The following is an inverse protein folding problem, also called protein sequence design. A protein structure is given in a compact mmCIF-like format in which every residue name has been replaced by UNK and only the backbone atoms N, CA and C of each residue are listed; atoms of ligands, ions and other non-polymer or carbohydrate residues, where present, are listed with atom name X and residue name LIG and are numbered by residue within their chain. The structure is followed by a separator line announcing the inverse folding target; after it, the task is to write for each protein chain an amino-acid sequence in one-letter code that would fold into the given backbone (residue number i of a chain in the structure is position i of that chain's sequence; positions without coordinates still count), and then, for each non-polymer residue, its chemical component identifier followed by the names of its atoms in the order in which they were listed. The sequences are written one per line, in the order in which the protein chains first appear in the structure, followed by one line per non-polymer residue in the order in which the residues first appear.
data_IF_417203889440
#
_entry.id   IF_417203889440
#
_cell.length_a   1.000
_cell.length_b   1.000
_cell.length_c   1.000
_cell.angle_alpha   90.00
_cell.angle_beta   90.00
_cell.angle_gamma   90.00
#
_symmetry.space_group_name_H-M   'P 1'
#
loop_
_entity.id
_entity.type
_entity.pdbx_description
1 polymer ?
#
# COMPACT_ATOMS: atom_id res chain seq x y z
N UNK A 1 -20.59 -4.45 -7.09
CA UNK A 1 -20.20 -3.37 -6.49
C UNK A 1 -20.80 -2.79 -5.36
N UNK A 2 -21.02 -2.70 -4.02
CA UNK A 2 -21.32 -1.99 -3.52
C UNK A 2 -21.22 -0.71 -3.19
N UNK A 3 -21.63 0.19 -3.59
CA UNK A 3 -21.12 1.81 -3.09
C UNK A 3 -21.72 1.88 -1.35
N UNK A 4 -20.98 2.34 -0.74
CA UNK A 4 -21.17 2.95 0.39
C UNK A 4 -22.36 4.45 -0.15
N UNK A 5 -23.97 4.07 0.22
CA UNK A 5 -25.03 5.23 -0.45
C UNK A 5 -24.62 6.58 0.52
N UNK A 6 -23.87 6.31 1.80
CA UNK A 6 -24.06 7.73 2.30
C UNK A 6 -22.51 8.30 2.42
N UNK A 7 -21.63 7.35 2.18
CA UNK A 7 -20.45 8.43 1.78
C UNK A 7 -19.95 8.76 0.07
N UNK A 8 -20.50 7.73 -0.84
CA UNK A 8 -20.43 7.92 -1.79
C UNK A 8 -21.37 9.28 -2.25
N UNK A 9 -22.38 8.97 -2.18
CA UNK A 9 -23.98 10.13 -2.44
C UNK A 9 -24.16 11.15 -1.15
N UNK A 10 -23.73 10.86 -0.47
CA UNK A 10 -24.63 11.77 0.88
C UNK A 10 -23.97 12.69 1.52
N UNK A 11 -22.83 12.34 1.72
CA UNK A 11 -21.93 13.16 2.69
C UNK A 11 -21.42 14.08 2.14
N UNK A 12 -21.42 15.50 2.81
CA UNK A 12 -21.04 16.49 1.95
C UNK A 12 -19.89 16.75 2.27
N UNK A 13 -18.69 16.68 1.29
CA UNK A 13 -17.14 17.13 1.12
C UNK A 13 -17.16 18.27 0.22
N UNK A 14 -16.29 18.89 0.59
CA UNK A 14 -16.00 20.14 -0.06
C UNK A 14 -16.86 20.81 -1.15
N UNK A 15 -18.27 21.01 -0.27
CA UNK A 15 -18.88 21.78 -0.43
C UNK A 15 -20.19 20.70 -2.04
N UNK A 16 -19.98 19.27 -2.17
CA UNK A 16 -20.40 18.45 -2.78
C UNK A 16 -21.03 18.07 -2.12
N UNK A 17 -22.08 16.92 -2.48
CA UNK A 17 -23.25 15.70 -1.99
C UNK A 17 -22.63 14.43 -2.60
N UNK A 18 -21.68 13.82 -1.48
CA UNK A 18 -21.21 12.35 -2.14
C UNK A 18 -19.95 12.51 -1.99
N UNK A 19 -18.80 11.62 -2.13
CA UNK A 19 -17.72 11.45 -2.28
C UNK A 19 -17.21 11.70 -3.73
N UNK A 20 -17.94 10.91 -4.54
CA UNK A 20 -17.67 10.42 -5.62
C UNK A 20 -18.21 11.74 -6.41
N UNK A 21 -18.99 13.14 -6.32
CA UNK A 21 -18.89 14.20 -6.44
C UNK A 21 -17.95 15.45 -6.17
N UNK A 22 -17.47 14.92 -5.06
CA UNK A 22 -16.35 15.69 -4.77
C UNK A 22 -15.38 15.52 -5.79
N UNK A 23 -14.86 14.29 -5.69
CA UNK A 23 -13.78 13.87 -6.80
C UNK A 23 -13.52 14.43 -7.98
N UNK A 24 -15.11 14.45 -8.51
CA UNK A 24 -15.28 14.89 -10.13
C UNK A 24 -15.02 16.23 -10.04
N UNK A 25 -15.45 16.58 -8.79
CA UNK A 25 -14.94 18.57 -8.62
C UNK A 25 -13.56 18.81 -8.77
N UNK A 26 -12.84 18.24 -7.65
CA UNK A 26 -11.84 18.16 -7.46
C UNK A 26 -10.48 18.25 -9.11
N UNK A 27 -11.37 16.76 -9.91
CA UNK A 27 -10.32 16.80 -11.16
C UNK A 27 -10.92 17.68 -12.20
N UNK A 28 -12.03 18.21 -11.87
CA UNK A 28 -12.20 19.51 -13.12
C UNK A 28 -11.29 20.83 -12.77
N UNK A 29 -10.66 21.20 -11.38
CA UNK A 29 -9.72 21.78 -10.67
C UNK A 29 -8.17 21.71 -11.04
N UNK A 30 -8.20 20.19 -11.21
CA UNK A 30 -6.63 20.01 -11.58
C UNK A 30 -7.11 18.40 -11.98
N UNK A 31 -7.19 18.58 -13.41
CA UNK A 31 -7.05 17.65 -14.48
C UNK A 31 -6.13 16.82 -14.67
N UNK A 32 -4.97 17.33 -14.12
CA UNK A 32 -3.75 16.67 -13.96
C UNK A 32 -3.20 15.32 -13.16
N UNK A 33 -4.05 15.44 -12.09
CA UNK A 33 -4.72 14.30 -11.03
C UNK A 33 -5.58 13.34 -11.96
N UNK A 34 -5.31 11.83 -11.22
CA UNK A 34 -5.71 10.59 -11.96
C UNK A 34 -6.98 10.03 -10.72
N UNK A 35 -7.60 9.86 -11.01
CA UNK A 35 -8.50 9.31 -10.06
C UNK A 35 -9.02 7.46 -10.33
N UNK A 36 -8.61 6.68 -9.65
CA UNK A 36 -8.76 5.44 -10.30
C UNK A 36 -9.92 4.78 -8.54
N UNK A 37 -10.88 3.67 -9.08
CA UNK A 37 -11.54 3.10 -8.11
C UNK A 37 -10.66 1.61 -7.89
N UNK A 38 -10.58 1.57 -6.32
CA UNK A 38 -9.88 0.59 -5.80
C UNK A 38 -10.73 -0.60 -5.12
N UNK A 39 -10.89 -1.75 -6.18
CA UNK A 39 -11.76 -2.79 -5.45
C UNK A 39 -10.93 -3.90 -4.96
N UNK A 40 -11.28 -3.99 -3.51
CA UNK A 40 -10.93 -5.32 -2.79
C UNK A 40 -10.38 -4.48 -1.29
N UNK A 41 -9.00 -5.06 -1.13
CA UNK A 41 -8.33 -4.49 0.34
C UNK A 41 -8.49 -5.95 1.12
N UNK A 42 -7.89 -5.43 2.24
CA UNK A 42 -7.84 -6.60 3.49
C UNK A 42 -9.36 -6.79 3.89
N UNK A 43 -10.28 -6.29 4.05
CA UNK A 43 -11.21 -6.78 4.65
C UNK A 43 -12.33 -7.46 3.38
N UNK A 44 -12.21 -7.04 2.36
CA UNK A 44 -12.95 -7.03 1.37
C UNK A 44 -12.38 -8.02 -0.20
N UNK A 45 -11.57 -8.72 0.06
CA UNK A 45 -11.24 -10.05 -0.98
C UNK A 45 -11.28 -11.10 -0.92
N UNK A 46 -12.50 -11.82 -0.23
CA UNK A 46 -13.20 -13.12 -0.21
C UNK A 46 -13.83 -13.37 -1.40
N UNK A 47 -14.28 -12.50 -2.26
CA UNK A 47 -15.16 -12.72 -3.49
C UNK A 47 -14.04 -13.20 -4.93
N UNK A 48 -12.76 -12.64 -4.88
CA UNK A 48 -11.59 -12.45 -6.00
C UNK A 48 -11.65 -14.43 -6.31
N UNK A 49 -11.31 -15.04 -5.28
CA UNK A 49 -10.88 -16.42 -6.29
C UNK A 49 -12.07 -17.12 -6.96
N UNK A 50 -13.13 -16.95 -6.63
CA UNK A 50 -14.46 -17.25 -7.49
C UNK A 50 -14.71 -16.23 -8.53
N UNK A 51 -14.72 -15.33 -8.51
CA UNK A 51 -14.44 -14.25 -9.54
C UNK A 51 -13.18 -14.33 -10.65
N UNK A 52 -12.46 -14.17 -10.37
CA UNK A 52 -10.93 -14.63 -11.03
C UNK A 52 -10.80 -16.11 -11.83
N UNK A 53 -11.81 -17.34 -11.44
CA UNK A 53 -11.56 -18.70 -11.66
C UNK A 53 -12.21 -18.74 -13.14
N UNK A 54 -13.62 -18.00 -13.08
CA UNK A 54 -14.47 -17.78 -14.01
C UNK A 54 -13.96 -16.88 -15.02
N UNK A 55 -13.63 -17.60 -16.43
CA UNK A 55 -14.19 -16.29 -17.45
C UNK A 55 -15.36 -15.61 -17.46
N UNK A 56 -16.61 -16.22 -17.45
CA UNK A 56 -17.91 -15.31 -17.38
C UNK A 56 -17.79 -14.15 -16.68
N UNK A 57 -17.16 -14.19 -15.30
CA UNK A 57 -17.32 -13.67 -14.05
C UNK A 57 -16.48 -12.53 -14.32
N UNK A 58 -15.15 -12.60 -15.14
CA UNK A 58 -14.15 -12.03 -15.23
C UNK A 58 -14.68 -10.69 -16.50
N UNK A 59 -15.46 -10.96 -17.41
CA UNK A 59 -15.69 -10.67 -18.32
C UNK A 59 -16.84 -9.71 -18.04
N UNK A 60 -17.71 -10.27 -17.35
CA UNK A 60 -18.60 -8.95 -16.55
C UNK A 60 -18.25 -7.98 -15.62
N UNK A 61 -17.34 -8.36 -14.52
CA UNK A 61 -17.04 -7.49 -13.63
C UNK A 61 -15.69 -6.55 -14.92
N UNK A 62 -15.01 -7.01 -15.87
CA UNK A 62 -14.84 -5.92 -16.54
C UNK A 62 -15.75 -4.80 -17.39
N UNK A 63 -16.77 -5.18 -17.07
CA UNK A 63 -17.90 -4.43 -18.17
C UNK A 63 -18.42 -3.50 -17.08
N UNK A 64 -18.82 -4.20 -16.08
CA UNK A 64 -19.28 -3.38 -15.44
C UNK A 64 -18.61 -2.07 -14.45
N UNK A 65 -17.38 -2.57 -14.29
CA UNK A 65 -16.53 -1.86 -13.44
C UNK A 65 -15.35 -0.82 -14.91
N UNK A 66 -15.88 -0.94 -16.00
CA UNK A 66 -15.70 0.21 -17.22
C UNK A 66 -17.18 1.08 -17.19
N UNK A 67 -17.85 0.25 -17.12
CA UNK A 67 -19.31 1.42 -16.70
C UNK A 67 -19.48 1.83 -15.63
N UNK A 68 -18.90 2.05 -14.34
CA UNK A 68 -18.83 2.46 -13.33
C UNK A 68 -18.10 3.58 -13.14
N UNK A 69 -16.47 3.41 -13.77
CA UNK A 69 -15.15 4.18 -14.56
C UNK A 69 -15.45 5.73 -15.54
N UNK A 70 -16.91 4.65 -16.18
CA UNK A 70 -17.50 6.05 -17.52
C UNK A 70 -18.87 6.72 -16.26
N UNK A 71 -19.89 6.12 -15.77
CA UNK A 71 -20.23 7.04 -15.16
C UNK A 71 -19.89 8.14 -14.38
N UNK A 72 -18.85 7.67 -12.93
CA UNK A 72 -18.36 8.36 -12.41
C UNK A 72 -17.08 9.25 -12.82
N UNK A 73 -16.55 9.60 -14.36
CA UNK A 73 -15.55 9.68 -14.62
C UNK A 73 -14.14 9.41 -13.96
N UNK A 74 -14.11 8.15 -13.53
CA UNK A 74 -12.54 7.66 -13.09
C UNK A 74 -12.06 7.46 -14.20
N UNK A 75 -10.24 7.22 -14.03
CA UNK A 75 -9.57 7.49 -15.30
C UNK A 75 -9.19 5.87 -15.38
N UNK A 76 -9.67 4.97 -14.33
CA UNK A 76 -9.46 3.37 -14.28
C UNK A 76 -9.18 2.54 -12.84
N UNK A 77 -8.89 1.58 -12.66
CA UNK A 77 -9.61 0.56 -11.70
C UNK A 77 -7.83 0.44 -10.94
N UNK A 78 -8.24 0.17 -9.83
CA UNK A 78 -6.90 -0.13 -9.22
C UNK A 78 -7.60 -1.73 -8.31
N UNK A 79 -6.66 -3.27 -8.48
CA UNK A 79 -7.31 -4.24 -8.34
C UNK A 79 -6.58 -4.63 -7.04
N UNK A 80 -7.15 -4.52 -5.68
CA UNK A 80 -6.59 -5.13 -4.31
C UNK A 80 -7.24 -6.05 -4.00
N UNK A 81 -6.82 -7.06 -4.96
CA UNK A 81 -6.84 -8.68 -3.85
C UNK A 81 -5.84 -9.45 -3.08
N UNK A 82 -5.92 -9.09 -1.77
CA UNK A 82 -5.35 -9.92 -0.58
C UNK A 82 -5.59 -11.21 -0.13
N UNK A 83 -5.06 -12.30 -0.33
CA UNK A 83 -4.11 -12.29 -1.87
C UNK A 83 -4.17 -13.59 -2.48
N UNK A 84 -3.94 -13.27 -3.62
CA UNK A 84 -3.69 -14.87 -4.67
C UNK A 84 -2.65 -15.51 -3.73
N UNK A 85 -2.79 -16.85 -3.24
CA UNK A 85 -1.73 -17.42 -2.63
C UNK A 85 -1.61 -19.05 -3.30
N UNK A 86 -1.79 -19.62 -4.33
CA UNK A 86 -1.81 -20.26 -4.33
C UNK A 86 -1.54 -20.57 -6.00
N UNK A 87 -0.69 -21.37 -6.78
CA UNK A 87 -0.07 -21.22 -8.54
C UNK A 87 -1.44 -21.02 -8.90
N UNK A 88 -2.43 -21.69 -8.79
CA UNK A 88 -3.94 -21.81 -9.73
C UNK A 88 -4.79 -20.13 -9.63
N UNK A 89 -4.77 -19.47 -7.97
CA UNK A 89 -4.98 -18.21 -7.56
C UNK A 89 -4.14 -17.61 -8.45
N UNK A 90 -2.91 -17.45 -8.44
CA UNK A 90 -2.19 -16.41 -9.46
C UNK A 90 -1.93 -16.69 -10.88
N UNK A 91 -2.43 -18.01 -11.37
CA UNK A 91 -2.94 -17.66 -12.98
C UNK A 91 -4.23 -17.38 -13.04
N UNK A 92 -5.26 -17.00 -12.00
CA UNK A 92 -6.42 -16.66 -12.07
C UNK A 92 -6.31 -15.07 -12.13
N UNK A 93 -5.29 -15.03 -11.48
CA UNK A 93 -5.65 -13.33 -10.96
C UNK A 93 -4.64 -12.50 -12.47
N UNK A 94 -3.78 -13.33 -12.82
CA UNK A 94 -3.10 -12.55 -14.39
C UNK A 94 -4.86 -12.90 -15.54
N UNK A 95 -5.34 -13.29 -15.72
CA UNK A 95 -6.80 -14.25 -16.65
C UNK A 95 -7.57 -12.88 -15.97
N UNK A 96 -7.74 -12.58 -14.74
CA UNK A 96 -8.20 -11.33 -14.12
C UNK A 96 -8.08 -10.43 -14.76
N UNK A 97 -6.75 -9.61 -14.76
CA UNK A 97 -6.42 -8.38 -15.20
C UNK A 97 -6.22 -8.37 -16.98
N UNK A 98 -6.04 -9.34 -17.42
CA UNK A 98 -6.13 -9.48 -18.87
C UNK A 98 -7.81 -9.21 -18.92
N UNK A 99 -8.31 -9.93 -18.31
CA UNK A 99 -9.65 -9.32 -19.36
C UNK A 99 -10.44 -8.33 -18.57
N UNK A 100 -9.70 -7.32 -17.81
CA UNK A 100 -9.98 -5.74 -17.53
C UNK A 100 -9.08 -4.87 -18.41
N UNK A 101 -8.30 -5.21 -18.61
CA UNK A 101 -7.37 -4.89 -19.84
C UNK A 101 -7.88 -4.66 -21.79
N UNK A 102 -8.32 -5.73 -21.79
CA UNK A 102 -9.12 -6.22 -22.95
C UNK A 102 -10.29 -5.81 -23.53
N UNK A 103 -11.00 -4.70 -22.18
CA UNK A 103 -12.07 -3.99 -21.92
C UNK A 103 -11.77 -2.62 -21.93
N UNK A 104 -10.79 -2.36 -20.90
CA UNK A 104 -10.46 -1.20 -20.57
C UNK A 104 -8.92 -0.76 -21.05
N UNK A 105 -8.85 -0.46 -22.87
CA UNK A 105 -7.27 -0.28 -22.90
C UNK A 105 -6.59 0.88 -22.57
N UNK A 106 -4.95 0.59 -22.08
CA UNK A 106 -4.43 1.55 -22.26
C UNK A 106 -4.51 2.54 -23.56
N UNK A 107 -4.14 3.69 -23.98
CA UNK A 107 -4.12 4.68 -22.37
C UNK A 107 -5.23 5.24 -22.12
N UNK A 108 -6.27 4.93 -22.51
CA UNK A 108 -7.71 5.14 -21.72
C UNK A 108 -8.06 5.27 -20.76
N UNK A 109 -7.58 3.68 -20.08
CA UNK A 109 -7.85 3.42 -18.81
C UNK A 109 -7.07 3.04 -18.45
N UNK A 110 -6.76 3.71 -17.12
CA UNK A 110 -5.06 2.95 -15.53
C UNK A 110 -5.84 1.81 -15.39
N UNK A 111 -4.64 0.79 -15.44
CA UNK A 111 -4.91 -0.52 -14.56
C UNK A 111 -3.82 -0.60 -13.57
N UNK A 112 -3.94 -0.75 -12.51
CA UNK A 112 -3.31 -0.71 -11.17
C UNK A 112 -3.32 -2.35 -10.50
N UNK A 113 -2.51 -2.41 -9.94
CA UNK A 113 -2.68 -3.40 -8.58
C UNK A 113 -2.16 -2.67 -7.35
N UNK A 114 -2.81 -3.46 -5.68
CA UNK A 114 -1.32 -3.87 -4.66
C UNK A 114 -1.14 -4.62 -4.36
N UNK A 115 -0.31 -5.24 -4.09
CA UNK A 115 0.66 -6.37 -4.02
C UNK A 115 1.41 -6.53 -2.79
N UNK A 116 1.36 -7.37 -1.91
CA UNK A 116 2.45 -7.09 -0.76
C UNK A 116 3.88 -7.44 -1.04
N UNK A 117 4.90 -7.10 -0.41
CA UNK A 117 6.07 -7.76 -0.87
C UNK A 117 6.95 -9.51 -0.46
N UNK A 118 5.42 -9.77 0.31
CA UNK A 118 6.15 -11.56 0.27
C UNK A 118 6.10 -12.09 -0.86
N UNK A 119 7.20 -13.22 -0.53
CA UNK A 119 7.04 -14.11 -1.67
C UNK A 119 6.26 -15.49 -1.77
N UNK A 120 5.26 -15.29 -0.50
CA UNK A 120 4.48 -15.59 0.12
C UNK A 120 2.55 -15.79 -1.13
N UNK A 121 2.89 -14.62 -1.57
CA UNK A 121 2.22 -14.16 -2.93
C UNK A 121 3.13 -14.16 -4.21
N UNK A 122 3.79 -13.69 -4.07
CA UNK A 122 4.10 -13.27 -5.53
C UNK A 122 4.80 -14.09 -5.92
N UNK A 123 5.34 -15.28 -5.10
CA UNK A 123 6.27 -16.49 -6.37
C UNK A 123 4.98 -17.25 -7.37
N UNK A 124 3.85 -16.78 -6.92
CA UNK A 124 2.56 -17.53 -7.63
C UNK A 124 2.09 -16.56 -8.82
N UNK A 125 2.54 -15.51 -8.95
CA UNK A 125 2.14 -14.22 -10.52
C UNK A 125 2.86 -15.02 -11.22
N UNK A 126 2.27 -15.22 -12.53
CA UNK A 126 3.62 -14.33 -13.59
C UNK A 126 3.81 -12.84 -13.53
N UNK A 127 4.45 -12.43 -13.12
CA UNK A 127 5.33 -11.40 -13.14
C UNK A 127 5.28 -10.68 -14.14
N UNK A 128 6.32 -11.06 -15.14
CA UNK A 128 6.48 -10.67 -16.54
C UNK A 128 4.79 -10.10 -17.65
N UNK A 129 4.21 -11.46 -17.15
CA UNK A 129 2.60 -10.94 -17.97
C UNK A 129 1.70 -9.91 -17.25
N UNK A 130 1.99 -10.04 -15.69
CA UNK A 130 1.29 -8.62 -15.15
C UNK A 130 1.38 -7.69 -15.59
N UNK A 131 3.06 -7.29 -15.39
CA UNK A 131 3.89 -5.85 -15.99
C UNK A 131 3.80 -6.01 -17.01
N UNK A 132 2.74 -6.46 -18.26
CA UNK A 132 2.66 -5.83 -19.23
C UNK A 132 0.86 -5.59 -19.51
N UNK A 133 -0.06 -5.81 -18.25
CA UNK A 133 -1.47 -5.60 -18.53
C UNK A 133 -1.20 -4.78 -17.33
N UNK A 134 -0.32 -3.97 -16.12
CA UNK A 134 -0.54 -3.01 -15.09
C UNK A 134 -0.05 -2.01 -15.86
N UNK A 135 -0.32 -0.56 -15.48
CA UNK A 135 0.09 0.00 -15.99
C UNK A 135 1.16 0.80 -14.90
N UNK A 136 1.11 0.79 -13.42
CA UNK A 136 2.40 0.29 -12.34
C UNK A 136 1.56 -0.44 -11.19
N UNK A 137 2.37 -0.72 -10.58
CA UNK A 137 1.96 -1.49 -8.83
C UNK A 137 2.26 -1.15 -7.84
N UNK A 138 1.12 -0.75 -6.83
CA UNK A 138 1.65 -0.17 -5.41
C UNK A 138 1.99 -1.28 -5.12
N UNK A 139 3.29 -1.39 -4.60
CA UNK A 139 3.82 -2.62 -3.54
C UNK A 139 3.74 -2.24 -2.06
N UNK A 140 2.89 -2.63 -1.16
CA UNK A 140 2.81 -2.46 0.22
C UNK A 140 3.89 -2.99 0.98
N UNK A 141 4.91 -1.80 1.25
CA UNK A 141 5.90 -1.78 1.47
C UNK A 141 6.16 -1.60 3.28
N UNK A 142 4.17 -2.25 4.10
CA UNK A 142 4.48 -2.04 5.47
C UNK A 142 3.97 -3.53 5.71
N UNK A 143 3.09 -3.60 6.93
CA UNK A 143 2.34 -4.39 7.38
C UNK A 143 3.30 -5.90 7.28
N UNK A 144 4.62 -5.64 8.43
CA UNK A 144 5.82 -6.63 8.12
C UNK A 144 5.40 -7.60 9.09
N UNK A 145 5.24 -6.64 10.42
CA UNK A 145 4.85 -7.35 11.91
C UNK A 145 3.42 -7.00 12.15
N UNK A 146 3.07 -7.48 12.78
CA UNK A 146 1.54 -7.01 13.47
C UNK A 146 0.98 -8.12 14.36
N UNK A 147 -0.52 -8.04 14.54
CA UNK A 147 -1.08 -9.26 15.72
C UNK A 147 -0.89 -10.67 15.13
N UNK A 148 -0.31 -10.85 14.18
CA UNK A 148 -0.17 -12.10 13.36
C UNK A 148 0.93 -12.58 13.49
N UNK A 149 2.28 -11.88 13.59
CA UNK A 149 3.61 -12.04 14.21
C UNK A 149 3.63 -12.59 15.69
N UNK A 150 4.68 -13.65 16.05
CA UNK A 150 5.00 -14.55 17.34
C UNK A 150 5.99 -12.85 18.41
N UNK A 151 6.23 -11.95 17.49
CA UNK A 151 7.22 -10.80 18.07
C UNK A 151 6.98 -9.34 17.40
N UNK A 152 7.27 -8.70 18.05
CA UNK A 152 7.11 -7.01 17.34
C UNK A 152 8.01 -6.66 16.49
N UNK A 153 8.32 -6.09 15.67
CA UNK A 153 9.27 -5.06 15.10
C UNK A 153 8.98 -4.29 13.83
N UNK A 154 9.63 -3.64 13.35
CA UNK A 154 9.55 -2.39 12.58
C UNK A 154 8.33 -2.99 11.52
N UNK A 155 7.15 -2.21 11.57
CA UNK A 155 6.45 -3.09 10.50
C UNK A 155 6.45 -2.07 9.10
N UNK A 156 7.05 -1.28 8.67
CA UNK A 156 7.43 -0.73 7.30
C UNK A 156 9.03 -0.27 6.83
N UNK A 157 10.01 -1.35 7.51
CA UNK A 157 11.42 -1.28 7.43
C UNK A 157 11.52 -1.12 6.01
N UNK A 158 12.52 -0.27 5.39
CA UNK A 158 12.88 0.01 4.18
C UNK A 158 14.21 -1.48 3.63
N UNK A 159 15.03 -1.82 4.75
CA UNK A 159 16.04 -2.66 4.31
C UNK A 159 15.77 -4.10 5.84
N UNK A 160 16.26 -4.95 5.35
CA UNK A 160 16.19 -6.17 6.37
C UNK A 160 17.19 -5.49 7.77
N UNK A 161 16.70 -6.42 8.68
CA UNK A 161 18.07 -5.65 10.05
C UNK A 161 19.07 -6.73 9.64
N UNK A 162 19.96 -5.91 9.77
CA UNK A 162 21.58 -6.67 9.92
C UNK A 162 21.82 -7.58 10.88
N UNK A 163 21.12 -7.59 12.12
CA UNK A 163 21.25 -8.51 13.22
C UNK A 163 21.03 -9.48 13.19
N UNK A 164 21.51 -10.70 13.98
CA UNK A 164 20.56 -12.04 14.04
C UNK A 164 19.75 -12.23 14.78
N UNK A 165 19.22 -11.36 15.08
CA UNK A 165 17.33 -11.60 15.13
C UNK A 165 16.53 -11.68 14.40
N UNK A 166 17.03 -11.59 12.81
CA UNK A 166 16.58 -11.83 11.41
C UNK A 166 16.51 -13.03 11.41
N UNK A 167 17.44 -13.88 12.27
CA UNK A 167 18.07 -15.20 12.04
C UNK A 167 16.79 -16.49 13.32
N UNK A 168 16.81 -15.50 14.04
CA UNK A 168 15.72 -16.32 14.84
C UNK A 168 14.91 -16.01 14.93
N UNK A 169 14.27 -14.85 14.00
CA UNK A 169 13.32 -14.93 13.62
C UNK A 169 12.72 -14.30 12.06
N UNK A 170 12.67 -15.02 11.41
CA UNK A 170 12.78 -15.01 9.95
C UNK A 170 11.80 -13.67 9.41
N UNK A 171 10.17 -13.77 10.43
CA UNK A 171 9.46 -12.63 9.59
C UNK A 171 9.91 -10.94 10.20
N UNK A 172 11.15 -10.94 10.76
CA UNK A 172 11.51 -9.81 10.58
C UNK A 172 12.13 -9.11 9.20
N UNK A 173 12.61 -10.45 8.33
CA UNK A 173 13.46 -10.08 7.46
C UNK A 173 12.75 -9.43 6.63
N UNK A 174 11.15 -9.28 6.31
CA UNK A 174 10.25 -8.57 5.20
C UNK A 174 11.20 -7.34 5.47
N UNK A 175 11.17 -6.47 4.18
CA UNK A 175 11.48 -5.54 4.15
C UNK A 175 11.18 -5.05 2.72
N UNK A 176 10.92 -3.50 2.46
CA UNK A 176 10.35 -2.75 1.25
C UNK A 176 11.18 -3.24 -0.06
N UNK A 177 12.81 -3.28 0.40
CA UNK A 177 14.08 -3.65 -0.55
C UNK A 177 13.15 -5.06 -1.02
N UNK A 178 13.47 -6.03 -0.34
CA UNK A 178 13.59 -7.85 -0.73
C UNK A 178 12.28 -7.14 -1.60
N UNK A 179 10.63 -6.89 -1.24
CA UNK A 179 9.59 -6.85 -2.57
C UNK A 179 10.35 -6.12 -3.89
N UNK A 180 11.07 -5.17 -3.73
CA UNK A 180 11.44 -4.92 -4.93
C UNK A 180 12.56 -5.60 -5.72
N UNK A 181 13.68 -6.15 -5.08
CA UNK A 181 14.65 -6.77 -5.50
C UNK A 181 13.42 -7.90 -6.08
N UNK A 182 12.68 -8.73 -5.13
CA UNK A 182 11.96 -9.78 -6.15
C UNK A 182 11.31 -9.53 -7.47
N UNK A 183 10.80 -8.43 -6.97
CA UNK A 183 9.95 -8.00 -8.36
C UNK A 183 10.83 -7.79 -9.76
N UNK A 184 11.97 -7.64 -9.46
CA UNK A 184 12.64 -7.13 -10.28
C UNK A 184 13.53 -8.05 -10.68
N UNK A 185 14.23 -8.82 -9.86
CA UNK A 185 14.80 -10.23 -10.23
C UNK A 185 13.99 -10.98 -11.02
N UNK A 186 12.59 -11.18 -11.21
CA UNK A 186 11.69 -11.43 -12.11
C UNK A 186 11.16 -10.87 -12.96
N UNK A 187 12.04 -10.21 -13.52
CA UNK A 187 11.53 -9.04 -14.46
C UNK A 187 10.32 -8.01 -14.84
N UNK A 188 9.88 -7.98 -13.51
CA UNK A 188 8.77 -6.78 -13.29
C UNK A 188 9.67 -5.49 -13.73
N UNK A 189 9.16 -4.75 -14.28
CA UNK A 189 10.05 -2.89 -14.42
C UNK A 189 10.22 -2.32 -13.48
N UNK A 190 11.46 -1.59 -12.87
CA UNK A 190 11.43 -1.07 -11.74
C UNK A 190 10.59 0.35 -11.82
N UNK A 191 10.88 0.80 -13.03
CA UNK A 191 9.62 2.06 -13.09
C UNK A 191 8.58 1.67 -13.08
N UNK A 192 7.94 0.75 -13.23
CA UNK A 192 6.50 0.30 -12.77
C UNK A 192 5.89 0.08 -11.06
N UNK A 193 7.02 0.50 -10.47
CA UNK A 193 6.92 -0.38 -8.88
C UNK A 193 6.93 1.18 -8.09
N UNK A 194 5.35 1.10 -7.75
CA UNK A 194 5.48 2.60 -6.55
C UNK A 194 5.51 2.07 -5.18
N UNK A 195 6.55 2.76 -4.71
CA UNK A 195 6.78 2.05 -3.12
C UNK A 195 5.86 2.76 -2.03
N UNK A 196 5.46 1.53 -1.37
CA UNK A 196 4.31 2.06 -0.33
C UNK A 196 4.58 2.66 0.96
N UNK A 197 4.11 3.31 1.95
CA UNK A 197 4.57 4.38 2.53
C UNK A 197 3.14 3.87 3.77
N UNK A 198 3.38 3.53 4.93
CA UNK A 198 2.13 3.98 5.53
C UNK A 198 2.00 4.60 6.71
N UNK A 199 0.92 5.36 6.62
CA UNK A 199 0.44 6.55 7.14
C UNK A 199 -0.11 6.11 8.43
N UNK A 200 0.19 4.83 9.29
CA UNK A 200 -0.66 4.68 10.30
C UNK A 200 0.76 3.95 11.12
N UNK A 201 0.63 4.33 12.63
CA UNK A 201 1.74 2.95 12.93
C UNK A 201 1.36 2.30 13.46
N UNK A 202 2.05 0.93 14.06
CA UNK A 202 1.65 -0.42 14.49
C UNK A 202 1.83 -0.41 15.57
N UNK A 203 1.04 -0.58 17.00
CA UNK A 203 1.62 -0.71 18.45
C UNK A 203 1.67 -2.22 18.85
N UNK A 204 2.72 -2.51 19.79
CA UNK A 204 2.45 -4.00 20.21
C UNK A 204 2.84 -3.65 22.19
N UNK A 205 1.93 -3.96 22.62
CA UNK A 205 1.74 -3.75 24.10
C UNK A 205 3.12 -4.24 24.92
N UNK A 206 3.81 -4.16 25.95
CA UNK A 206 4.67 -4.54 26.13
C UNK A 206 5.80 -4.97 26.31
N UNK A 207 5.65 -4.78 24.51
CA UNK A 207 6.86 -4.79 24.30
C UNK A 207 8.02 -3.78 24.03
N UNK A 208 9.17 -3.86 24.25
CA UNK A 208 10.28 -2.25 23.78
C UNK A 208 10.90 -2.65 22.99
N UNK A 209 11.16 -3.43 22.03
CA UNK A 209 12.03 -3.01 20.88
C UNK A 209 11.84 -4.52 19.71
N UNK A 210 12.14 -4.59 18.58
CA UNK A 210 12.12 -5.54 18.01
C UNK A 210 12.30 -7.20 18.34
N UNK A 211 11.72 -7.91 18.29
CA UNK A 211 11.82 -9.66 18.81
C UNK A 211 11.59 -9.81 19.69
N UNK A 212 11.05 -8.67 20.65
CA UNK A 212 10.30 -9.04 22.21
C UNK A 212 8.95 -9.49 22.13
N UNK A 213 8.14 -10.49 22.45
CA UNK A 213 6.65 -11.00 22.83
C UNK A 213 6.08 -9.70 22.98
N UNK A 214 5.19 -9.94 22.92
CA UNK A 214 3.46 -8.58 23.42
C UNK A 214 2.23 -9.37 23.55
N UNK A 215 1.89 -8.55 24.34
CA UNK A 215 0.55 -8.11 24.53
C UNK A 215 -0.32 -7.67 24.47
N UNK A 216 -1.41 -7.63 23.21
CA UNK A 216 -2.17 -6.53 22.70
C UNK A 216 -1.00 -6.47 21.43
N UNK A 217 -1.71 -5.73 20.44
CA UNK A 217 -1.25 -4.72 19.53
C UNK A 217 -2.51 -4.26 18.45
N UNK A 218 -2.16 -3.35 17.80
CA UNK A 218 -3.16 -2.67 16.84
C UNK A 218 -2.63 -1.68 15.93
N UNK A 219 -3.21 -0.82 15.70
CA UNK A 219 -2.96 0.46 14.58
C UNK A 219 -3.61 1.62 15.33
N UNK A 220 -3.09 2.86 15.06
CA UNK A 220 -3.21 3.96 15.28
C UNK A 220 -2.71 5.20 13.95
N UNK A 221 -3.52 5.88 13.40
CA UNK A 221 -3.60 6.61 12.38
C UNK A 221 -1.82 7.54 12.69
N UNK A 222 -1.12 8.15 11.35
CA UNK A 222 -0.42 8.83 11.80
C UNK A 222 -0.78 10.15 12.46
N UNK A 223 -2.08 10.83 12.25
CA UNK A 223 -2.06 12.36 13.17
C UNK A 223 -3.00 11.93 14.23
N UNK A 224 -3.26 11.12 14.50
CA UNK A 224 -3.76 10.70 16.25
C UNK A 224 -2.56 10.37 16.47
N UNK A 225 -1.05 9.58 16.28
CA UNK A 225 -0.40 9.86 17.38
C UNK A 225 -0.44 10.87 17.91
N UNK A 226 0.24 11.06 19.60
CA UNK A 226 0.69 11.70 20.49
C UNK A 226 1.52 12.67 19.98
N UNK A 227 1.92 14.01 19.99
CA UNK A 227 3.24 14.84 19.19
C UNK A 227 4.69 14.15 19.89
N UNK A 228 4.28 14.08 21.49
CA UNK A 228 5.53 13.96 22.31
C UNK A 228 6.14 12.68 21.44
N UNK A 229 5.28 11.52 21.01
CA UNK A 229 5.72 10.31 20.21
C UNK A 229 6.23 10.31 19.23
N UNK A 230 5.62 11.57 18.17
CA UNK A 230 6.57 11.58 17.10
C UNK A 230 7.95 12.27 17.06
N UNK A 231 7.49 13.66 17.99
CA UNK A 231 9.02 14.29 18.34
C UNK A 231 9.90 13.58 18.97
N UNK A 232 9.87 12.55 19.76
CA UNK A 232 10.98 11.51 20.43
C UNK A 232 10.67 10.72 19.40
N UNK A 233 10.94 10.07 18.18
CA UNK A 233 10.97 8.93 17.73
C UNK A 233 11.99 8.95 17.45
N UNK A 234 12.80 7.69 18.09
CA UNK A 234 13.91 6.87 17.77
C UNK A 234 14.40 6.72 15.96
N UNK A 235 14.83 7.03 15.47
CA UNK A 235 15.03 6.54 13.86
C UNK A 235 16.11 5.19 13.64
N UNK A 236 15.57 4.16 13.22
CA UNK A 236 17.11 3.48 13.17
C UNK A 236 17.56 3.42 11.81
N UNK A 237 18.63 3.91 11.47
CA UNK A 237 19.38 4.55 9.86
C UNK A 237 19.66 3.06 9.17
N UNK A 238 19.86 2.01 10.24
CA UNK A 238 20.62 0.76 9.56
C UNK A 238 19.09 0.24 8.87
N UNK A 239 17.88 0.43 9.11
CA UNK A 239 16.93 -0.06 8.56
C UNK A 239 15.85 1.00 8.15
N UNK A 240 15.87 1.61 8.08
CA UNK A 240 15.25 3.61 7.44
C UNK A 240 13.91 3.08 8.37
N UNK A 241 13.78 2.67 9.59
CA UNK A 241 12.70 3.19 10.26
C UNK A 241 12.37 3.71 11.16
N UNK A 242 11.06 4.06 12.20
CA UNK A 242 10.75 4.62 13.32
C UNK A 242 10.33 4.14 14.27
N UNK A 243 10.70 4.20 15.82
CA UNK A 243 9.87 3.88 16.39
C UNK A 243 9.59 5.23 18.01
N UNK A 244 8.72 4.49 18.62
CA UNK A 244 8.63 5.19 19.71
C UNK A 244 8.25 3.82 20.83
N UNK A 245 8.75 4.09 22.44
CA UNK A 245 8.46 3.19 23.36
C UNK A 245 7.36 3.89 24.44
N UNK A 246 6.24 3.78 24.26
CA UNK A 246 5.49 4.18 24.73
C UNK A 246 5.82 3.24 26.50
N UNK A 247 6.15 4.33 27.41
CA UNK A 247 6.73 3.63 28.65
C UNK A 247 5.61 3.99 29.96
N UNK A 248 4.91 4.76 29.12
CA UNK A 248 3.61 5.27 30.35
C UNK A 248 1.88 4.67 29.86
N UNK A 249 1.84 4.24 28.68
CA UNK A 249 0.63 3.81 28.50
C UNK A 249 0.53 2.32 28.47
N UNK A 250 -0.26 1.61 27.24
CA UNK A 250 -0.29 0.11 26.91
C UNK A 250 0.20 -0.47 25.80
N UNK A 251 0.54 0.92 25.29
CA UNK A 251 0.59 0.65 23.75
C UNK A 251 2.30 0.12 23.37
N UNK A 252 2.99 0.16 24.11
CA UNK A 252 4.45 -0.16 23.94
C UNK A 252 5.41 0.28 23.12
N UNK A 253 5.81 -0.62 22.52
CA UNK A 253 6.89 -0.97 20.86
C UNK A 253 5.66 0.01 20.18
N UNK A 254 5.89 1.22 19.51
CA UNK A 254 5.03 1.48 18.27
C UNK A 254 6.02 1.98 17.13
N UNK A 255 5.77 1.23 16.16
CA UNK A 255 6.67 1.42 14.95
C UNK A 255 6.03 2.16 13.80
N UNK A 256 6.21 2.92 12.99
CA UNK A 256 5.74 4.55 11.96
C UNK A 256 6.69 4.79 11.30
N UNK A 257 6.38 5.97 10.02
CA UNK A 257 7.21 6.61 9.64
C UNK A 257 7.01 7.79 10.07
N UNK A 258 8.25 8.53 9.98
CA UNK A 258 8.56 10.27 10.12
C UNK A 258 9.15 10.53 8.87
N UNK A 259 9.06 11.73 8.47
CA UNK A 259 9.08 12.59 7.11
C UNK A 259 11.06 12.22 7.02
N UNK A 260 12.24 12.17 7.65
CA UNK A 260 12.96 11.67 7.84
C UNK A 260 13.16 10.36 7.21
N UNK A 261 12.50 8.97 7.58
CA UNK A 261 12.59 7.71 6.93
C UNK A 261 12.07 7.84 5.48
N UNK A 262 11.00 8.49 5.61
CA UNK A 262 10.12 8.91 4.25
C UNK A 262 10.70 9.56 2.95
N UNK A 263 12.28 10.23 3.30
CA UNK A 263 13.05 11.29 2.72
C UNK A 263 14.20 9.69 2.54
N UNK A 264 14.83 9.11 3.17
CA UNK A 264 15.35 8.09 2.96
C UNK A 264 14.89 7.14 1.79
N UNK A 265 13.47 6.51 1.90
CA UNK A 265 12.57 5.67 1.09
C UNK A 265 12.36 6.57 -0.42
N UNK A 266 11.95 7.53 -0.23
CA UNK A 266 12.12 8.33 -1.55
C UNK A 266 13.32 8.00 -2.03
N UNK A 267 14.18 8.60 -1.85
CA UNK A 267 15.69 8.28 -2.69
C UNK A 267 15.90 7.31 -3.11
N UNK A 268 15.72 6.51 -1.79
CA UNK A 268 15.71 4.94 -2.18
C UNK A 268 15.31 4.30 -3.85
N UNK A 269 14.05 5.52 -3.51
CA UNK A 269 12.91 5.29 -4.78
C UNK A 269 14.04 5.36 -6.62
N UNK A 270 14.30 6.89 -6.46
CA UNK A 270 15.05 7.45 -7.02
C UNK A 270 15.99 6.49 -7.47
N UNK A 271 17.01 6.14 -6.97
CA UNK A 271 18.44 5.39 -7.15
C UNK A 271 17.46 4.12 -7.33
N UNK A 272 16.73 3.50 -7.55
CA UNK A 272 16.37 2.28 -7.78
C UNK A 272 16.16 2.70 -9.34
N UNK A 273 15.52 3.39 -9.64
CA UNK A 273 14.52 4.11 -10.45
C UNK A 273 12.88 3.45 -10.49
N UNK A 274 12.76 3.34 -9.56
CA UNK A 274 11.13 3.40 -8.94
C UNK A 274 10.05 4.26 -9.79
N UNK A 275 9.11 4.02 -10.14
CA UNK A 275 8.16 4.73 -10.88
C UNK A 275 7.79 6.18 -9.54
N UNK A 276 7.55 6.04 -8.44
CA UNK A 276 7.16 6.55 -7.29
C UNK A 276 7.47 6.16 -6.21
N UNK A 277 6.06 6.56 -4.92
CA UNK A 277 5.60 6.84 -3.56
C UNK A 277 4.31 6.62 -3.63
N UNK A 278 3.76 5.54 -3.15
CA UNK A 278 2.06 5.55 -2.76
C UNK A 278 2.33 5.97 -0.87
N UNK A 279 0.34 6.03 -0.62
CA UNK A 279 0.40 6.53 0.93
C UNK A 279 -0.70 5.49 1.41
N UNK A 280 -0.50 4.47 2.48
CA UNK A 280 -1.70 4.10 2.41
C UNK A 280 -2.30 4.49 4.51
N UNK A 281 -3.05 5.40 4.98
CA UNK A 281 -4.31 6.09 3.77
C UNK A 281 -3.93 7.97 4.24
N UNK A 282 -3.55 8.24 2.91
CA UNK A 282 -3.66 10.02 2.71
C UNK A 282 -4.40 10.91 3.93
N UNK A 283 -5.35 9.69 4.33
CA UNK A 283 -6.30 10.64 5.55
C UNK A 283 -5.38 10.43 6.66
N UNK A 284 -4.43 9.76 6.97
CA UNK A 284 -3.86 9.34 7.89
C UNK A 284 -2.95 10.78 8.16
N UNK A 285 -2.69 11.02 7.63
CA UNK A 285 -0.82 12.34 7.17
C UNK A 285 -1.24 13.48 8.04
N UNK A 286 -0.18 13.99 8.73
CA UNK A 286 0.20 15.28 9.43
C UNK A 286 0.40 16.33 8.46
N UNK A 287 -0.02 17.68 9.08
CA UNK A 287 0.03 18.80 7.94
C UNK A 287 1.43 19.46 7.72
N UNK A 288 1.87 20.09 7.29
CA UNK A 288 3.23 20.65 7.26
C UNK A 288 4.60 20.21 7.03
N UNK A 289 5.51 20.52 7.95
CA UNK A 289 6.74 19.79 8.31
C UNK A 289 6.47 18.38 8.72
N UNK A 290 5.20 17.65 8.98
CA UNK A 290 5.08 16.45 9.44
C UNK A 290 4.46 15.90 8.57
N UNK A 291 4.26 16.78 7.59
CA UNK A 291 3.71 15.43 6.25
C UNK A 291 4.27 14.46 5.72
N UNK A 292 4.03 13.21 5.58
CA UNK A 292 4.67 11.96 5.08
C UNK A 292 4.87 12.24 3.68
N UNK A 293 3.65 12.28 2.88
CA UNK A 293 3.28 13.00 1.54
C UNK A 293 4.30 14.48 1.52
N UNK A 294 4.29 15.19 1.92
CA UNK A 294 5.03 16.19 1.29
C UNK A 294 6.75 16.07 1.59
N UNK A 295 7.15 15.67 2.61
CA UNK A 295 8.39 14.72 2.66
C UNK A 295 8.55 13.93 1.24
N UNK A 296 8.30 13.02 0.91
CA UNK A 296 8.87 12.11 0.28
C UNK A 296 8.36 12.83 -1.68
N UNK A 297 7.14 13.71 -2.03
CA UNK A 297 7.05 14.53 -3.00
C UNK A 297 8.75 15.49 -2.83
N UNK A 298 9.44 16.21 -1.84
CA UNK A 298 10.02 17.14 -2.29
C UNK A 298 11.65 16.33 -2.42
N UNK A 299 11.38 15.44 -1.48
CA UNK A 299 12.41 14.57 -1.97
C UNK A 299 12.61 13.82 -3.00
N UNK A 300 11.44 13.28 -3.62
CA UNK A 300 11.27 12.58 -5.18
C UNK A 300 11.99 13.98 -6.32
N UNK A 301 11.51 15.48 -6.17
CA UNK A 301 11.83 16.66 -7.23
C UNK A 301 12.41 17.81 -6.93
N UNK A 302 13.33 17.99 -5.39
CA UNK A 302 13.57 19.12 -5.42
C UNK A 302 15.11 18.49 -4.34
N UNK A 303 15.71 17.73 -4.59
CA UNK A 303 16.76 16.95 -4.00
C UNK A 303 17.51 15.84 -4.21
#
# INVERSE_FOLDING_TARGET
MSIDDWADNNKVVDGEKGCLAALRKLKGQHPHIKTLVSIGGGSSSKEFPALAASKAARQTFARQIKEFCDTHHFDGVDIDWEHPQTPEAGKNYVLYLQAIRETMPAPQYLLTSALPTGEYCLKHLNLPVAAQLLDFLNLMGYDFTGGWTDVCGHHAQLLPPSNNLNEVYPTLRKSCQRGVDYLTSQGFPSCKIILGIPVYARYFGQARGPGHPFKGSGEIDYCDLPDEWVAGAKVDESVAAASFVDTKGDKGFVSFDVPSTVCVKASYAKAMGLGGLFYWTGAGDRAAHQSLVAAGWNTLHYE
#
